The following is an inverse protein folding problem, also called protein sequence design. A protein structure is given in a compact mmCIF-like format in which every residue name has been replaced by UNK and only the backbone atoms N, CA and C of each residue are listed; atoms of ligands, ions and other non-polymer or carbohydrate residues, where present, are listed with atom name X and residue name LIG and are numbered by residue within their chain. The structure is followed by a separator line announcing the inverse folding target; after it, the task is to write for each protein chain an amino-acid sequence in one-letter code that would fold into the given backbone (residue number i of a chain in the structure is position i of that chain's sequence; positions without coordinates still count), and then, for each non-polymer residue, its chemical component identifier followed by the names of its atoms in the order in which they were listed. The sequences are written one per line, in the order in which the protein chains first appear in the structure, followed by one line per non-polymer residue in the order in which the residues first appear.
data_IF_573986188051
#
_entry.id   IF_573986188051
#
_cell.length_a   1.000
_cell.length_b   1.000
_cell.length_c   1.000
_cell.angle_alpha   90.00
_cell.angle_beta   90.00
_cell.angle_gamma   90.00
#
_symmetry.space_group_name_H-M   'P 1'
#
loop_
_entity.id
_entity.type
_entity.pdbx_description
1 polymer ?
#
# COMPACT_ATOMS: atom_id res chain seq x y z
N UNK A 1 7.89 -6.49 1.76
CA UNK A 1 7.14 -7.83 2.18
C UNK A 1 5.86 -8.09 1.26
N UNK A 2 5.90 -9.16 1.10
CA UNK A 2 4.62 -9.92 0.28
C UNK A 2 2.98 -10.31 1.13
N UNK A 3 2.14 -10.09 1.03
CA UNK A 3 1.23 -10.68 1.80
C UNK A 3 0.22 -10.99 0.43
N UNK A 4 -1.15 -11.73 1.34
CA UNK A 4 -2.48 -11.81 1.02
C UNK A 4 -3.30 -10.41 1.19
N UNK A 5 -3.99 -10.08 0.35
CA UNK A 5 -4.70 -9.04 -0.20
C UNK A 5 -5.87 -8.55 1.72
N UNK A 6 -5.90 -9.59 2.14
CA UNK A 6 -6.37 -9.27 3.57
C UNK A 6 -5.56 -9.41 5.29
N UNK A 7 -4.22 -9.31 4.45
CA UNK A 7 -3.35 -9.49 5.62
C UNK A 7 -3.18 -7.67 6.23
N UNK A 8 -3.75 -7.79 7.71
CA UNK A 8 -3.60 -6.51 8.49
C UNK A 8 -1.80 -6.31 8.94
N UNK A 9 -0.71 -5.53 8.18
CA UNK A 9 0.57 -5.42 8.66
C UNK A 9 0.36 -4.70 10.00
N UNK A 10 -0.35 -3.74 10.44
CA UNK A 10 -0.30 -3.33 11.82
C UNK A 10 -0.74 -4.39 12.81
N UNK A 11 -1.30 -5.61 12.78
CA UNK A 11 -1.98 -6.84 13.20
C UNK A 11 -0.26 -7.65 13.43
N UNK A 12 -0.25 -7.62 12.34
CA UNK A 12 1.69 -8.07 12.63
C UNK A 12 2.62 -7.73 13.23
N UNK A 13 2.32 -6.14 13.12
CA UNK A 13 3.44 -5.40 13.96
C UNK A 13 3.59 -5.22 15.45
N UNK A 14 1.95 -5.66 16.18
CA UNK A 14 1.58 -5.88 16.97
C UNK A 14 2.28 -7.50 17.37
N UNK A 15 1.67 -8.48 17.18
CA UNK A 15 2.44 -10.00 17.00
C UNK A 15 3.71 -9.95 16.86
N UNK A 16 4.45 -9.57 16.38
CA UNK A 16 5.64 -9.36 16.56
C UNK A 16 6.24 -9.08 17.60
N UNK A 17 5.45 -7.63 18.35
CA UNK A 17 6.18 -7.25 19.77
C UNK A 17 5.89 -7.70 21.15
N UNK A 18 4.37 -8.54 20.81
CA UNK A 18 4.20 -10.04 21.78
C UNK A 18 4.79 -11.15 22.12
N UNK A 19 5.26 -11.66 20.60
CA UNK A 19 6.42 -12.31 20.67
C UNK A 19 7.79 -12.10 21.04
N UNK A 20 7.98 -10.61 21.42
CA UNK A 20 9.24 -10.12 21.55
C UNK A 20 9.22 -9.78 22.59
N UNK A 21 8.05 -10.11 23.62
CA UNK A 21 7.82 -9.32 24.82
C UNK A 21 8.33 -7.72 25.10
N UNK A 22 8.31 -7.23 24.35
CA UNK A 22 8.76 -5.85 24.40
C UNK A 22 7.34 -4.83 23.92
N UNK A 23 6.47 -5.32 22.86
CA UNK A 23 5.39 -4.20 22.62
C UNK A 23 5.67 -3.81 21.12
N UNK A 24 5.21 -3.58 20.00
CA UNK A 24 5.59 -3.18 19.00
C UNK A 24 4.37 -2.08 18.32
N UNK A 25 4.56 -1.23 17.15
CA UNK A 25 3.36 -0.88 16.49
C UNK A 25 3.52 -0.20 14.94
N UNK A 26 3.16 -0.37 13.89
CA UNK A 26 3.32 0.23 13.10
C UNK A 26 3.46 1.67 12.72
N UNK A 27 4.68 2.31 12.95
CA UNK A 27 5.01 3.68 12.88
C UNK A 27 4.62 4.27 11.53
N UNK A 28 4.80 3.44 10.32
CA UNK A 28 4.42 4.22 8.76
C UNK A 28 4.80 3.12 8.25
N UNK A 29 3.30 2.79 7.05
CA UNK A 29 3.36 1.81 5.91
C UNK A 29 2.93 2.94 4.55
N UNK A 30 3.93 2.20 4.05
CA UNK A 30 3.70 2.56 2.61
C UNK A 30 3.34 1.53 1.50
N UNK A 31 2.13 1.03 0.56
CA UNK A 31 1.73 -0.25 0.00
C UNK A 31 3.00 0.09 -0.93
N UNK A 32 3.83 -0.18 -1.95
CA UNK A 32 4.05 -0.13 -2.95
C UNK A 32 3.83 -0.81 -4.25
N UNK A 33 3.05 -1.90 -4.15
CA UNK A 33 2.43 -2.97 -5.00
C UNK A 33 1.32 -3.24 -5.11
N UNK A 34 0.55 -3.62 -5.91
CA UNK A 34 -0.97 -4.31 -5.89
C UNK A 34 -1.02 -5.18 -6.82
N UNK A 35 -0.43 -6.14 -7.15
CA UNK A 35 -0.50 -7.40 -8.33
C UNK A 35 0.70 -6.69 -9.50
N UNK A 36 -0.13 -6.57 -10.64
CA UNK A 36 0.69 -5.57 -11.59
C UNK A 36 0.96 -4.34 -11.73
N UNK A 37 0.08 -3.84 -10.38
CA UNK A 37 0.16 -2.18 -10.17
C UNK A 37 1.30 -1.90 -9.20
N UNK A 38 2.55 -1.05 -9.61
CA UNK A 38 3.46 -0.83 -9.21
C UNK A 38 3.36 0.54 -8.50
N UNK A 39 3.89 1.10 -7.63
CA UNK A 39 3.56 2.93 -7.04
C UNK A 39 4.30 3.43 -7.90
N UNK A 40 5.26 3.88 -8.15
CA UNK A 40 5.91 4.65 -8.79
C UNK A 40 5.10 4.20 -10.32
N UNK A 41 4.19 3.94 -10.68
CA UNK A 41 3.30 4.22 -11.90
C UNK A 41 2.02 5.17 -11.24
N UNK A 42 2.16 5.33 -10.18
CA UNK A 42 0.84 5.86 -9.22
C UNK A 42 0.87 7.23 -9.38
N UNK A 43 -0.12 7.45 -9.91
CA UNK A 43 -0.72 9.54 -10.20
C UNK A 43 -0.90 9.43 -9.00
N UNK A 44 -0.37 11.31 -8.42
CA UNK A 44 -1.32 11.43 -7.38
C UNK A 44 -2.58 12.60 -7.81
N UNK A 45 -3.58 12.25 -7.41
CA UNK A 45 -5.40 12.67 -7.71
C UNK A 45 -5.58 14.24 -8.39
N UNK A 46 -4.40 15.25 -7.43
CA UNK A 46 -4.16 16.28 -7.65
C UNK A 46 -4.18 16.94 -9.16
N UNK A 47 -3.09 15.92 -9.73
CA UNK A 47 -2.38 16.01 -11.07
C UNK A 47 -3.17 15.48 -12.38
N UNK A 48 -4.16 14.97 -11.63
CA UNK A 48 -5.49 14.41 -12.73
C UNK A 48 -6.77 15.41 -12.54
N UNK A 49 -6.86 15.77 -14.22
CA UNK A 49 -7.45 17.28 -14.88
C UNK A 49 -8.51 16.47 -15.66
N UNK A 50 -9.66 17.48 -15.93
CA UNK A 50 -10.53 16.83 -17.23
C UNK A 50 -9.61 16.42 -18.28
N UNK A 51 -8.67 17.42 -19.23
CA UNK A 51 -8.15 17.47 -20.06
C UNK A 51 -6.98 15.84 -20.08
N UNK A 52 -6.61 15.14 -19.31
CA UNK A 52 -5.96 14.32 -18.94
C UNK A 52 -6.24 12.79 -18.03
N UNK A 53 -7.50 13.05 -17.51
CA UNK A 53 -7.72 11.91 -17.08
C UNK A 53 -7.99 10.76 -17.88
N UNK A 54 -8.30 10.57 -19.42
CA UNK A 54 -7.73 9.39 -20.26
C UNK A 54 -6.88 9.03 -20.43
N UNK A 55 -5.88 9.75 -20.40
CA UNK A 55 -4.41 8.97 -20.34
C UNK A 55 -4.16 7.93 -19.57
N UNK A 56 -5.01 7.76 -17.87
CA UNK A 56 -4.52 7.09 -16.86
C UNK A 56 -5.17 6.07 -16.58
N UNK A 57 -6.66 5.64 -17.81
CA UNK A 57 -7.50 4.72 -17.45
C UNK A 57 -6.46 3.54 -17.93
N UNK A 58 -6.97 2.48 -16.81
CA UNK A 58 -6.55 1.31 -17.19
C UNK A 58 -7.75 -0.22 -18.65
N UNK A 59 -6.73 0.27 -19.63
CA UNK A 59 -7.56 -0.22 -20.68
C UNK A 59 -7.33 -1.95 -20.28
N UNK A 60 -9.01 -2.40 -19.55
CA UNK A 60 -9.02 -4.38 -19.23
C UNK A 60 -9.82 -4.82 -19.51
#
# INVERSE_FOLDING_TARGET
MHCSTGTYIRTLAHDIGQKLTTGAYCKELRRVNIGKHDVEKAQKPKDITKENWQKYIFHI
#
